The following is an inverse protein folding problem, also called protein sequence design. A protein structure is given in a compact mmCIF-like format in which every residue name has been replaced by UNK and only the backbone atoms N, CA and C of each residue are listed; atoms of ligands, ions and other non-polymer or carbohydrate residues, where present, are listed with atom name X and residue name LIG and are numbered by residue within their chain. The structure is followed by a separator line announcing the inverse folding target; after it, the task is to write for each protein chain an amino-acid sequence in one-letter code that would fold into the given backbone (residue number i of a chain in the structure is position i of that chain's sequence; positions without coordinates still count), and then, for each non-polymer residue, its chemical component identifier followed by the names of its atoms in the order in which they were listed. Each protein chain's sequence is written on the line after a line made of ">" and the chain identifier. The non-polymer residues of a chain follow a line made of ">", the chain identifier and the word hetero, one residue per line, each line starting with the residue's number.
data_IF_118883479845
#
_entry.id   IF_118883479845
#
_cell.length_a   1.000
_cell.length_b   1.000
_cell.length_c   1.000
_cell.angle_alpha   90.00
_cell.angle_beta   90.00
_cell.angle_gamma   90.00
#
_symmetry.space_group_name_H-M   'P 1'
#
loop_
_entity.id
_entity.type
_entity.pdbx_description
1 polymer ?
#
# COMPACT_ATOMS: atom_id res chain seq x y z
N UNK A 1 -17.39 40.25 -17.19
CA UNK A 1 -17.60 39.58 -15.71
C UNK A 1 -17.98 38.29 -15.52
N UNK A 2 -17.51 37.04 -14.42
CA UNK A 2 -17.66 36.35 -14.29
C UNK A 2 -18.72 36.10 -13.73
N UNK A 3 -20.05 35.60 -14.16
CA UNK A 3 -21.61 35.01 -13.34
C UNK A 3 -21.11 34.58 -11.66
N UNK A 4 -21.20 35.14 -11.18
CA UNK A 4 -21.26 34.60 -9.32
C UNK A 4 -22.55 33.49 -10.00
N UNK A 5 -22.15 32.02 -10.26
CA UNK A 5 -22.97 31.09 -9.87
C UNK A 5 -23.12 31.05 -8.29
N UNK A 6 -24.54 30.86 -7.96
CA UNK A 6 -25.18 31.22 -6.73
C UNK A 6 -24.96 29.60 -6.56
N UNK A 7 -24.16 29.31 -5.67
CA UNK A 7 -23.64 27.78 -5.18
C UNK A 7 -24.30 27.21 -4.72
N UNK A 8 -25.34 27.92 -3.80
CA UNK A 8 -25.79 27.20 -2.66
C UNK A 8 -26.90 26.35 -3.17
N UNK A 9 -27.11 26.33 -4.50
CA UNK A 9 -28.57 25.34 -4.62
C UNK A 9 -27.47 23.67 -5.43
N UNK A 10 -26.15 23.55 -5.27
CA UNK A 10 -25.81 22.58 -6.30
C UNK A 10 -25.19 21.65 -5.37
N UNK A 11 -25.65 20.35 -5.67
CA UNK A 11 -25.09 19.06 -4.80
C UNK A 11 -23.49 19.42 -4.79
N UNK A 12 -23.11 19.05 -3.09
CA UNK A 12 -21.97 18.88 -2.78
C UNK A 12 -21.19 18.38 -4.08
N UNK A 13 -21.15 17.04 -4.72
CA UNK A 13 -20.45 16.44 -5.62
C UNK A 13 -20.32 16.71 -6.80
N UNK A 14 -21.34 17.69 -7.55
CA UNK A 14 -21.50 18.45 -8.62
C UNK A 14 -20.55 20.04 -8.23
N UNK A 15 -20.97 20.17 -7.25
CA UNK A 15 -20.02 21.67 -6.56
C UNK A 15 -18.50 21.22 -6.66
N UNK A 16 -18.02 20.04 -6.10
CA UNK A 16 -16.83 19.39 -6.23
C UNK A 16 -15.63 19.37 -7.33
N UNK A 17 -16.83 18.40 -7.83
CA UNK A 17 -16.53 18.16 -10.10
C UNK A 17 -16.13 19.31 -10.22
N UNK A 18 -17.47 20.06 -10.58
CA UNK A 18 -17.04 21.31 -11.64
C UNK A 18 -16.50 22.49 -11.50
N UNK A 19 -16.01 22.87 -9.90
CA UNK A 19 -14.96 23.88 -9.47
C UNK A 19 -13.22 23.22 -9.85
N UNK A 20 -11.84 24.43 -10.83
CA UNK A 20 -11.30 24.17 -11.13
C UNK A 20 -10.30 23.46 -9.86
N UNK A 21 -10.75 24.60 -9.19
CA UNK A 21 -9.65 24.65 -7.49
C UNK A 21 -10.08 23.33 -6.77
N UNK A 22 -10.76 22.63 -7.24
CA UNK A 22 -10.98 21.45 -6.40
C UNK A 22 -10.59 19.94 -6.74
N UNK A 23 -9.92 20.49 -7.79
CA UNK A 23 -9.74 19.33 -8.59
C UNK A 23 -8.21 18.10 -7.47
N UNK A 24 -7.03 18.99 -7.44
CA UNK A 24 -6.41 18.91 -6.82
C UNK A 24 -6.51 18.23 -5.30
N UNK A 25 -7.49 18.41 -5.02
CA UNK A 25 -7.95 18.32 -3.67
C UNK A 25 -8.77 16.85 -3.39
N UNK A 26 -9.62 16.56 -4.08
CA UNK A 26 -10.27 15.46 -4.88
C UNK A 26 -9.04 14.41 -4.88
N UNK A 27 -8.26 14.19 -6.37
CA UNK A 27 -7.36 13.80 -6.78
C UNK A 27 -6.25 13.17 -5.10
N UNK A 28 -5.78 14.18 -4.54
CA UNK A 28 -5.19 13.45 -2.90
C UNK A 28 -5.55 13.32 -1.85
N UNK A 29 -7.25 13.28 -1.65
CA UNK A 29 -8.06 12.57 -0.69
C UNK A 29 -8.31 11.09 -1.67
N UNK A 30 -8.37 11.33 -3.08
CA UNK A 30 -9.28 9.71 -3.51
C UNK A 30 -8.03 8.77 -3.51
N UNK A 31 -7.00 9.41 -3.64
CA UNK A 31 -5.29 8.74 -3.33
C UNK A 31 -4.70 8.29 -2.62
N UNK A 32 -5.33 9.15 -1.10
CA UNK A 32 -4.76 8.55 0.14
C UNK A 32 -5.92 7.46 0.25
N UNK A 33 -7.22 7.71 0.17
CA UNK A 33 -8.26 6.64 0.23
C UNK A 33 -8.33 5.69 -0.72
N UNK A 34 -7.28 5.49 -1.54
CA UNK A 34 -7.20 3.95 -2.06
C UNK A 34 -5.75 3.63 -1.31
N UNK A 35 -4.81 4.12 -1.47
CA UNK A 35 -3.70 3.93 -0.57
C UNK A 35 -3.80 3.01 0.52
N UNK A 36 -5.06 3.70 1.46
CA UNK A 36 -5.73 3.44 2.87
C UNK A 36 -6.17 2.25 2.60
N UNK A 37 -6.98 2.02 1.61
CA UNK A 37 -7.49 0.67 1.66
C UNK A 37 -7.00 -0.66 0.80
N UNK A 38 -5.74 -0.16 0.08
CA UNK A 38 -4.97 -1.26 -0.26
C UNK A 38 -3.94 -1.67 1.14
N UNK A 39 -3.45 -1.12 1.67
CA UNK A 39 -2.80 -1.37 3.52
C UNK A 39 -3.69 -2.08 3.91
N UNK A 40 -4.72 -1.45 4.24
CA UNK A 40 -5.80 -2.71 5.13
C UNK A 40 -5.94 -3.48 4.23
N UNK A 41 -6.27 -4.41 3.11
CA UNK A 41 -6.36 -5.00 2.34
C UNK A 41 -5.45 -5.97 2.81
N UNK A 42 -4.15 -5.38 2.23
CA UNK A 42 -2.79 -6.59 2.61
C UNK A 42 -2.65 -7.11 3.88
N UNK A 43 -3.14 -5.97 4.55
CA UNK A 43 -2.88 -6.27 6.13
C UNK A 43 -3.70 -7.09 6.73
N UNK A 44 -5.13 -7.10 5.87
CA UNK A 44 -6.00 -7.95 6.88
C UNK A 44 -6.43 -9.30 5.83
N UNK A 45 -5.48 -9.60 4.49
CA UNK A 45 -5.94 -11.03 3.78
C UNK A 45 -4.32 -11.17 4.04
N UNK A 46 -3.55 -10.45 3.47
CA UNK A 46 -1.88 -11.46 3.58
C UNK A 46 -0.89 -11.33 4.64
N UNK A 47 -1.49 -10.79 5.91
CA UNK A 47 -0.92 -10.91 7.31
C UNK A 47 -0.66 -12.54 7.34
N UNK A 48 0.15 -12.97 8.05
CA UNK A 48 0.77 -14.44 8.57
C UNK A 48 -0.07 -14.96 10.01
N UNK A 49 -0.28 -13.88 10.57
CA UNK A 49 -1.41 -13.63 11.96
C UNK A 49 -2.61 -13.99 11.70
N UNK A 50 -3.23 -13.45 10.53
CA UNK A 50 -4.51 -12.84 10.19
C UNK A 50 -5.37 -14.64 9.18
N UNK A 51 -5.95 -15.07 10.24
CA UNK A 51 -6.85 -16.11 9.65
C UNK A 51 -8.28 -16.52 9.19
N UNK A 52 -8.29 -15.51 7.97
CA UNK A 52 -10.10 -14.93 7.70
C UNK A 52 -10.27 -16.39 6.83
N UNK A 53 -9.35 -16.65 5.86
CA UNK A 53 -9.23 -17.93 5.31
C UNK A 53 -9.46 -19.41 6.00
N UNK A 54 -10.72 -20.23 5.60
CA UNK A 54 -11.00 -21.51 5.99
C UNK A 54 -9.93 -22.53 6.29
N UNK A 55 -9.25 -22.53 5.23
CA UNK A 55 -7.85 -23.64 5.29
C UNK A 55 -6.89 -22.86 6.17
N UNK A 56 -6.39 -21.72 6.41
CA UNK A 56 -5.40 -21.18 7.64
C UNK A 56 -6.48 -21.57 9.53
N UNK A 57 -7.54 -21.84 9.65
CA UNK A 57 -8.03 -21.83 10.19
C UNK A 57 -7.71 -23.53 11.19
N UNK A 58 -7.87 -23.95 10.59
CA UNK A 58 -7.44 -25.69 10.11
C UNK A 58 -6.46 -25.76 10.71
N UNK A 59 -5.21 -25.28 10.66
CA UNK A 59 -3.83 -25.73 10.47
C UNK A 59 -3.45 -25.04 11.99
N UNK A 60 -2.94 -26.28 12.70
CA UNK A 60 -2.44 -26.15 13.80
C UNK A 60 -1.38 -25.38 14.07
N UNK A 61 -0.60 -25.06 13.10
CA UNK A 61 1.04 -24.47 13.35
C UNK A 61 0.56 -22.82 12.08
N UNK A 62 0.08 -21.64 13.05
CA UNK A 62 -0.74 -20.20 12.79
C UNK A 62 0.34 -19.94 11.38
N UNK A 63 1.70 -20.02 11.08
CA UNK A 63 2.54 -19.66 10.55
C UNK A 63 3.01 -20.74 9.82
N UNK A 64 3.16 -20.24 8.18
CA UNK A 64 3.92 -21.06 6.95
C UNK A 64 5.11 -20.34 6.96
N UNK A 65 6.54 -20.87 6.20
CA UNK A 65 7.45 -20.10 6.32
C UNK A 65 7.57 -19.37 4.91
N UNK A 66 7.17 -20.00 3.95
CA UNK A 66 6.42 -19.28 2.77
C UNK A 66 5.48 -18.06 2.89
N UNK A 67 4.84 -18.03 3.47
CA UNK A 67 3.67 -17.00 3.65
C UNK A 67 4.69 -15.95 4.84
N UNK A 68 5.44 -16.15 5.70
CA UNK A 68 6.13 -15.07 6.34
C UNK A 68 7.24 -14.49 5.76
N UNK A 69 7.91 -15.62 4.72
CA UNK A 69 8.71 -14.52 3.93
C UNK A 69 8.38 -14.27 2.57
N UNK A 70 6.74 -14.37 1.97
CA UNK A 70 6.19 -13.35 1.21
C UNK A 70 5.60 -12.07 1.71
N UNK A 71 5.26 -12.26 2.98
CA UNK A 71 5.07 -11.24 3.72
C UNK A 71 5.82 -10.06 3.75
N UNK A 72 7.32 -10.84 4.40
CA UNK A 72 8.08 -9.44 4.30
C UNK A 72 9.04 -9.11 3.32
N UNK A 73 9.41 -10.15 2.00
CA UNK A 73 9.82 -9.61 0.74
C UNK A 73 9.36 -8.06 0.08
N UNK A 74 7.68 -8.26 0.86
CA UNK A 74 7.35 -7.20 0.00
C UNK A 74 7.75 -5.63 1.06
N UNK A 75 8.21 -5.72 2.14
CA UNK A 75 8.88 -4.11 2.91
C UNK A 75 10.18 -4.56 2.53
N UNK A 76 10.86 -5.58 2.03
CA UNK A 76 12.43 -6.00 1.42
C UNK A 76 12.43 -5.07 0.60
N UNK A 77 11.61 -5.13 -1.00
CA UNK A 77 11.68 -5.09 -1.66
C UNK A 77 10.86 -3.22 -2.00
N UNK A 78 10.40 -2.96 -1.19
CA UNK A 78 9.63 -1.29 -0.67
C UNK A 78 11.16 -0.78 -0.63
N UNK A 79 11.84 -0.81 0.95
CA UNK A 79 12.86 -0.51 0.83
C UNK A 79 13.79 -0.11 -0.50
N UNK A 80 14.24 -0.94 -1.46
CA UNK A 80 15.34 -0.99 -2.40
C UNK A 80 14.62 -0.42 -4.00
N UNK A 81 13.61 -0.04 -3.46
CA UNK A 81 13.07 0.79 -5.03
C UNK A 81 14.06 1.72 -5.51
N UNK A 82 14.29 2.43 -4.71
CA UNK A 82 15.92 3.64 -5.34
C UNK A 82 16.81 2.72 -4.34
N UNK A 83 18.21 2.99 -5.18
CA UNK A 83 19.50 2.77 -4.14
C UNK A 83 19.52 3.88 -3.09
N UNK A 84 20.58 3.66 -2.02
CA UNK A 84 20.41 4.54 -0.88
C UNK A 84 21.82 3.62 -0.07
N UNK A 85 23.20 4.54 0.39
CA UNK A 85 23.84 4.08 0.98
C UNK A 85 23.47 2.96 2.36
N UNK A 86 22.45 3.44 3.09
CA UNK A 86 22.02 2.85 3.86
C UNK A 86 21.28 1.13 3.57
N UNK A 87 20.90 0.69 2.21
CA UNK A 87 20.01 -0.32 1.86
C UNK A 87 21.86 -1.24 0.49
N UNK A 88 22.43 -0.33 0.32
CA UNK A 88 23.66 -0.46 0.19
C UNK A 88 24.60 -1.22 0.95
N UNK A 89 24.34 -1.11 2.29
CA UNK A 89 25.17 -1.65 3.46
C UNK A 89 25.49 -3.24 3.70
N UNK A 90 26.56 -3.79 4.01
CA UNK A 90 26.83 -5.00 4.44
C UNK A 90 26.00 -5.68 5.57
N UNK A 91 25.32 -5.22 6.59
CA UNK A 91 24.67 -5.13 7.40
C UNK A 91 23.16 -5.76 6.52
N UNK A 92 23.03 -5.60 5.34
CA UNK A 92 21.74 -6.20 4.11
C UNK A 92 21.83 -6.90 4.03
N UNK A 93 23.26 -7.47 3.71
CA UNK A 93 23.91 -9.09 2.94
C UNK A 93 23.35 -10.11 3.53
N UNK A 94 23.07 -10.17 4.48
CA UNK A 94 21.87 -11.89 4.63
C UNK A 94 20.27 -11.51 4.51
N UNK A 95 20.20 -10.15 4.05
CA UNK A 95 18.74 -10.25 3.54
C UNK A 95 18.57 -9.89 2.27
N UNK A 96 19.49 -10.10 1.64
CA UNK A 96 19.86 -10.40 -0.05
C UNK A 96 20.12 -11.48 -0.10
N UNK A 97 20.95 -12.57 0.43
CA UNK A 97 20.99 -13.83 0.68
C UNK A 97 19.79 -14.91 0.46
N UNK A 98 18.71 -14.42 1.07
CA UNK A 98 17.40 -14.81 0.94
C UNK A 98 16.79 -15.16 -0.47
N UNK A 99 16.45 -16.69 -0.26
CA UNK A 99 15.93 -17.20 -1.91
C UNK A 99 14.52 -15.88 -2.27
N UNK A 100 13.86 -15.52 -1.60
CA UNK A 100 12.86 -14.87 -1.79
C UNK A 100 13.26 -13.11 -2.50
N UNK A 101 14.11 -12.60 -2.19
CA UNK A 101 14.67 -11.49 -2.36
C UNK A 101 16.00 -11.51 -3.96
N UNK A 102 15.99 -12.67 -4.49
CA UNK A 102 16.38 -13.25 -5.58
C UNK A 102 16.73 -11.82 -6.98
N UNK A 103 15.67 -11.81 -6.61
CA UNK A 103 15.01 -10.45 -7.75
C UNK A 103 15.00 -8.91 -7.39
N UNK A 104 15.82 -8.75 -6.23
CA UNK A 104 16.18 -7.28 -5.84
C UNK A 104 18.05 -7.09 -6.42
N UNK A 105 18.10 -6.25 -7.54
CA UNK A 105 19.24 -5.73 -7.59
C UNK A 105 19.64 -5.03 -6.61
N UNK A 106 21.49 -4.65 -6.22
CA UNK A 106 22.04 -3.90 -5.90
C UNK A 106 22.95 -2.43 -6.73
#
# INVERSE_FOLDING_TARGET
>A
MAARVNRSNISLLKLWLTDKGTFPVVIICSGAAVAASAAAARTLFMHPDVCINKSRRESTFHHTDEVGASWRQFRFRMANIKRNPINQSHQFDDLFAKPENATVKR
#
